data_IF_581404191027
#
_entry.id   IF_581404191027
#
_cell.length_a   1.000
_cell.length_b   1.000
_cell.length_c   1.000
_cell.angle_alpha   90.00
_cell.angle_beta   90.00
_cell.angle_gamma   90.00
#
_symmetry.space_group_name_H-M   'P 1'
#
loop_
_entity.id
_entity.type
_entity.pdbx_description
1 polymer ?
#
# COMPACT_ATOMS: atom_id res chain seq x y z
N UNK A 1 6.33 26.48 -33.25
CA UNK A 1 5.53 25.16 -33.57
C UNK A 1 5.77 24.13 -33.78
N UNK A 2 5.88 22.88 -32.97
CA UNK A 2 6.67 21.71 -33.22
C UNK A 2 5.60 21.32 -34.07
N UNK A 3 5.47 20.37 -35.21
CA UNK A 3 5.26 19.78 -36.00
C UNK A 3 4.88 18.57 -35.30
N UNK A 4 3.84 18.29 -34.94
CA UNK A 4 3.24 17.08 -34.53
C UNK A 4 3.25 15.66 -35.94
N UNK A 5 4.05 15.28 -35.69
CA UNK A 5 4.53 13.81 -36.79
C UNK A 5 2.96 13.23 -37.07
N UNK A 6 2.68 13.38 -38.01
CA UNK A 6 1.52 12.54 -38.62
C UNK A 6 1.39 10.84 -38.81
N UNK A 7 2.75 10.23 -38.14
CA UNK A 7 2.75 8.74 -37.98
C UNK A 7 2.75 8.66 -36.56
N UNK A 8 1.40 7.97 -36.68
CA UNK A 8 0.74 6.89 -35.59
C UNK A 8 0.88 5.73 -35.77
N UNK A 9 2.34 5.00 -35.67
CA UNK A 9 3.34 4.11 -35.63
C UNK A 9 3.27 4.03 -34.45
N UNK A 10 2.98 2.59 -33.49
CA UNK A 10 3.11 2.37 -31.90
C UNK A 10 4.66 2.89 -31.63
N UNK A 11 5.51 2.84 -32.39
CA UNK A 11 7.06 2.99 -32.38
C UNK A 11 7.25 4.74 -32.06
N UNK A 12 6.30 5.32 -33.19
CA UNK A 12 6.65 7.11 -33.17
C UNK A 12 5.67 7.32 -32.15
N UNK A 13 5.04 6.92 -31.55
CA UNK A 13 3.99 7.32 -30.36
C UNK A 13 4.63 7.57 -29.49
N UNK A 14 5.20 6.30 -29.01
CA UNK A 14 5.89 5.90 -28.15
C UNK A 14 7.22 6.75 -27.25
N UNK A 15 7.92 6.61 -29.00
CA UNK A 15 8.93 7.81 -28.95
C UNK A 15 8.34 8.98 -28.60
N UNK A 16 7.40 10.02 -29.05
CA UNK A 16 6.93 11.04 -28.83
C UNK A 16 6.61 11.25 -27.23
N UNK A 17 6.01 10.14 -26.74
CA UNK A 17 5.63 10.39 -25.72
C UNK A 17 6.49 10.19 -24.61
N UNK A 18 7.83 9.48 -24.75
CA UNK A 18 9.28 9.36 -23.87
C UNK A 18 9.50 10.75 -23.99
N UNK A 19 9.76 11.39 -25.26
CA UNK A 19 10.64 12.71 -25.73
C UNK A 19 9.47 13.85 -24.63
N UNK A 20 8.43 13.87 -24.80
CA UNK A 20 7.76 14.70 -23.98
C UNK A 20 7.54 14.91 -22.54
N UNK A 21 7.89 13.41 -22.09
CA UNK A 21 7.49 13.48 -20.74
C UNK A 21 8.66 13.71 -20.01
N UNK A 22 9.94 12.99 -21.10
CA UNK A 22 11.29 13.68 -20.57
C UNK A 22 11.68 15.08 -20.33
N UNK A 23 11.27 15.75 -21.33
CA UNK A 23 11.22 17.75 -21.66
C UNK A 23 10.28 18.17 -19.99
N UNK A 24 9.53 17.46 -19.52
CA UNK A 24 8.77 17.91 -18.69
C UNK A 24 9.13 17.26 -16.44
N UNK A 25 10.41 16.08 -17.25
CA UNK A 25 11.29 16.11 -16.29
C UNK A 25 10.27 14.72 -15.22
N UNK A 26 9.70 14.09 -15.63
CA UNK A 26 8.82 13.08 -15.59
C UNK A 26 9.92 11.89 -15.11
N UNK A 27 9.60 11.49 -13.47
CA UNK A 27 10.17 10.28 -13.10
C UNK A 27 10.16 9.21 -14.11
N UNK A 28 10.54 7.69 -14.38
CA UNK A 28 10.44 7.15 -15.24
C UNK A 28 9.44 7.29 -16.59
N UNK A 29 9.85 7.94 -16.96
CA UNK A 29 9.12 9.14 -18.24
C UNK A 29 8.73 7.17 -19.33
N UNK A 30 10.03 6.74 -19.50
CA UNK A 30 9.58 5.62 -19.96
C UNK A 30 8.41 4.80 -20.10
N UNK A 31 8.71 4.33 -18.57
CA UNK A 31 7.27 3.22 -18.13
C UNK A 31 6.28 3.97 -18.50
N UNK A 32 6.18 5.38 -17.76
CA UNK A 32 4.91 6.26 -17.76
C UNK A 32 4.28 6.22 -19.21
N UNK A 33 4.91 6.71 -20.53
CA UNK A 33 4.63 6.56 -21.79
C UNK A 33 3.81 5.28 -22.07
N UNK A 34 4.70 4.13 -21.89
CA UNK A 34 4.08 2.47 -22.25
C UNK A 34 3.36 2.54 -21.69
N UNK A 35 2.98 2.28 -20.29
CA UNK A 35 1.57 2.70 -19.32
C UNK A 35 0.25 3.43 -19.97
N UNK A 36 0.52 4.53 -20.49
CA UNK A 36 -0.15 5.27 -20.89
C UNK A 36 -1.08 4.83 -22.35
N UNK A 37 -0.13 4.47 -23.44
CA UNK A 37 -0.30 3.98 -24.50
C UNK A 37 -1.20 2.60 -24.32
N UNK A 38 -0.56 1.50 -23.66
CA UNK A 38 -1.15 0.55 -23.53
C UNK A 38 -2.81 0.64 -22.97
N UNK A 39 -2.68 1.37 -21.60
CA UNK A 39 -4.44 2.32 -21.36
C UNK A 39 -5.03 2.30 -22.19
N UNK A 40 -4.83 3.69 -23.14
CA UNK A 40 -6.15 4.12 -24.10
C UNK A 40 -6.01 2.75 -26.04
N UNK A 41 -4.67 1.96 -26.02
CA UNK A 41 -5.02 0.94 -26.68
C UNK A 41 -5.91 -0.14 -26.37
N UNK A 42 -5.73 -0.72 -24.93
CA UNK A 42 -6.09 -1.25 -24.15
C UNK A 42 -5.57 -3.05 -25.06
N UNK A 43 -3.94 -3.02 -25.32
CA UNK A 43 -3.26 -3.79 -25.76
C UNK A 43 -2.37 -4.57 -24.52
N UNK A 44 -1.83 -5.50 -24.80
CA UNK A 44 -0.54 -6.01 -24.18
C UNK A 44 0.79 -5.23 -24.02
N UNK A 45 1.41 -5.60 -22.88
CA UNK A 45 2.96 -5.27 -23.20
C UNK A 45 3.74 -6.07 -24.36
N UNK A 46 3.45 -7.11 -24.35
CA UNK A 46 3.77 -7.89 -25.37
C UNK A 46 3.71 -7.57 -26.78
N UNK A 47 2.40 -7.23 -26.86
CA UNK A 47 1.60 -6.64 -28.22
C UNK A 47 2.39 -5.62 -28.27
N UNK A 48 3.03 -4.18 -27.82
CA UNK A 48 3.47 -3.03 -28.06
C UNK A 48 4.87 -3.23 -28.37
N UNK A 49 5.46 -4.20 -28.29
CA UNK A 49 6.95 -4.22 -28.59
C UNK A 49 6.83 -5.70 -29.98
N UNK A 50 6.01 -6.41 -30.02
CA UNK A 50 5.91 -7.18 -31.61
C UNK A 50 5.23 -6.62 -32.66
N UNK A 51 4.46 -5.34 -32.28
CA UNK A 51 3.60 -4.62 -33.42
C UNK A 51 4.27 -2.96 -33.55
N UNK A 52 5.56 -3.07 -33.37
CA UNK A 52 6.63 -1.28 -33.55
C UNK A 52 5.64 -0.49 -35.02
N UNK A 53 5.28 -0.97 -36.11
CA UNK A 53 5.06 -0.21 -37.02
C UNK A 53 3.59 -0.34 -37.20
N UNK A 54 2.71 -1.07 -36.40
CA UNK A 54 0.93 -1.16 -36.48
C UNK A 54 0.56 0.55 -36.36
N UNK A 55 -0.38 1.06 -36.83
CA UNK A 55 -0.84 2.20 -37.49
C UNK A 55 -1.83 2.44 -36.30
N UNK A 56 -1.84 3.21 -35.19
CA UNK A 56 -3.29 3.53 -34.08
C UNK A 56 -4.04 4.36 -35.08
N UNK A 57 -5.49 3.96 -34.43
CA UNK A 57 -6.05 5.00 -34.93
C UNK A 57 -6.43 6.16 -34.13
N UNK A 58 -6.89 7.26 -35.30
CA UNK A 58 -6.53 8.81 -34.57
C UNK A 58 -7.21 9.25 -33.15
N UNK A 59 -8.28 8.92 -32.65
CA UNK A 59 -9.26 8.88 -31.43
C UNK A 59 -8.54 8.40 -30.31
N UNK A 60 -7.26 7.29 -30.53
CA UNK A 60 -6.54 6.30 -29.49
C UNK A 60 -5.37 7.23 -29.50
N UNK A 61 -4.20 7.75 -30.42
CA UNK A 61 -3.38 8.72 -30.93
C UNK A 61 -3.93 10.19 -29.72
N UNK A 62 -5.17 10.27 -30.34
CA UNK A 62 -5.40 11.97 -29.41
C UNK A 62 -5.81 11.93 -28.15
N UNK A 63 -6.11 10.47 -27.77
CA UNK A 63 -6.82 9.87 -26.26
C UNK A 63 -5.01 9.75 -25.20
N UNK A 64 -4.02 9.25 -26.18
CA UNK A 64 -2.80 9.60 -25.58
C UNK A 64 -2.36 10.71 -25.26
N UNK A 65 -2.05 11.40 -26.54
CA UNK A 65 -1.31 13.03 -25.86
C UNK A 65 -1.78 13.84 -24.93
N UNK A 66 -3.41 13.71 -25.01
CA UNK A 66 -4.27 14.25 -23.78
C UNK A 66 -3.83 13.46 -22.12
N UNK A 67 -3.61 12.23 -22.32
CA UNK A 67 -3.08 11.88 -20.67
C UNK A 67 -1.50 12.26 -20.63
N UNK A 68 -0.87 12.17 -21.62
CA UNK A 68 0.83 12.77 -22.02
C UNK A 68 0.50 14.06 -21.32
N UNK A 69 -0.33 15.28 -21.51
CA UNK A 69 -0.53 16.86 -21.25
C UNK A 69 -0.84 16.31 -19.89
N UNK A 70 -1.22 15.62 -19.37
CA UNK A 70 -1.89 15.62 -17.93
C UNK A 70 -0.86 15.23 -16.79
N UNK A 71 -0.02 14.10 -17.45
CA UNK A 71 1.29 13.31 -16.67
C UNK A 71 2.15 14.40 -17.01
N UNK A 72 2.61 15.38 -17.91
CA UNK A 72 3.59 16.17 -17.41
C UNK A 72 3.23 17.80 -16.91
N UNK A 73 1.87 17.83 -16.65
CA UNK A 73 1.38 18.45 -15.89
C UNK A 73 1.43 17.99 -14.37
N UNK A 74 1.86 16.96 -13.84
CA UNK A 74 1.74 16.19 -12.39
C UNK A 74 1.36 15.24 -12.17
N UNK A 75 0.32 14.79 -13.49
CA UNK A 75 -0.69 14.29 -12.65
C UNK A 75 -0.27 12.47 -12.67
N UNK A 76 -0.31 12.08 -11.47
CA UNK A 76 0.28 10.71 -11.42
C UNK A 76 -0.20 9.38 -12.17
N UNK A 77 0.85 8.82 -13.13
CA UNK A 77 0.24 7.62 -14.18
C UNK A 77 -1.14 7.01 -13.68
N UNK A 78 -0.69 6.68 -12.59
CA UNK A 78 -1.72 5.42 -11.46
C UNK A 78 -2.65 5.95 -11.90
N UNK A 79 -3.14 7.37 -11.49
CA UNK A 79 -4.36 8.01 -11.38
C UNK A 79 -4.76 8.16 -12.85
N UNK A 80 -4.49 8.73 -14.43
CA UNK A 80 -4.27 8.32 -15.11
C UNK A 80 -5.21 7.34 -15.62
N UNK A 81 -4.44 6.18 -15.41
CA UNK A 81 -4.88 5.06 -15.55
C UNK A 81 -6.12 3.81 -14.78
N UNK A 82 -5.85 4.39 -13.56
CA UNK A 82 -6.91 4.26 -12.40
C UNK A 82 -6.61 2.81 -11.84
N UNK A 83 -5.05 2.31 -11.99
CA UNK A 83 -4.42 1.39 -11.89
C UNK A 83 -3.22 1.07 -11.19
N UNK A 84 -2.93 0.39 -10.29
CA UNK A 84 -1.52 0.04 -9.84
C UNK A 84 -1.22 -1.40 -10.12
N UNK A 85 -0.40 -1.95 -9.98
CA UNK A 85 0.17 -3.61 -9.42
C UNK A 85 0.80 -3.26 -8.08
N UNK A 86 0.43 -4.66 -7.22
CA UNK A 86 0.84 -5.00 -6.03
C UNK A 86 0.75 -6.40 -6.22
N UNK A 87 1.74 -6.70 -5.54
CA UNK A 87 1.91 -8.29 -4.74
C UNK A 87 1.38 -9.22 -6.10
N UNK A 88 1.48 -8.79 -7.58
CA UNK A 88 0.86 -9.84 -8.47
C UNK A 88 -0.23 -9.48 -8.87
N UNK A 89 -1.07 -8.44 -7.97
CA UNK A 89 -2.86 -8.08 -7.77
C UNK A 89 -2.41 -7.08 -8.64
N UNK A 90 -3.83 -6.32 -9.56
CA UNK A 90 -3.98 -5.32 -10.11
C UNK A 90 -5.21 -4.46 -9.09
N UNK A 91 -4.99 -3.41 -8.52
CA UNK A 91 -5.56 -2.71 -7.46
C UNK A 91 -5.86 -1.29 -8.19
N UNK A 92 -7.42 -1.11 -8.24
CA UNK A 92 -8.06 0.65 -8.75
C UNK A 92 -7.22 1.56 -7.82
N UNK A 93 -6.94 2.18 -8.38
CA UNK A 93 -6.56 3.65 -7.06
C UNK A 93 -7.40 4.75 -8.01
N UNK A 94 -7.26 6.05 -7.52
CA UNK A 94 -8.00 7.00 -7.05
C UNK A 94 -7.34 7.97 -6.24
N UNK A 95 -7.92 9.46 -6.60
CA UNK A 95 -7.17 10.38 -5.44
C UNK A 95 -7.81 10.47 -4.17
N UNK A 96 -8.55 9.54 -3.75
CA UNK A 96 -8.81 8.87 -2.43
C UNK A 96 -8.01 7.98 -1.55
N UNK A 97 -7.35 7.45 -2.25
CA UNK A 97 -6.04 6.80 -1.79
C UNK A 97 -4.40 6.72 -1.80
N UNK A 98 -3.91 6.55 -1.47
CA UNK A 98 -2.35 6.63 -1.57
C UNK A 98 -2.21 5.22 -2.59
N UNK A 99 -1.19 5.52 -3.39
CA UNK A 99 -0.77 4.90 -4.51
C UNK A 99 -0.46 3.66 -3.90
N UNK A 100 -0.72 2.11 -4.08
CA UNK A 100 0.17 1.34 -3.41
C UNK A 100 1.75 1.62 -3.85
N UNK A 101 2.29 1.42 -2.79
CA UNK A 101 4.60 1.04 -3.13
C UNK A 101 4.95 0.29 -2.97
N UNK A 102 5.83 -0.40 -3.99
CA UNK A 102 6.47 -1.76 -4.32
C UNK A 102 7.53 -2.03 -2.78
N UNK A 103 7.71 -0.73 -2.11
CA UNK A 103 8.23 -0.99 -1.02
C UNK A 103 7.55 -1.22 0.18
N UNK A 104 6.27 -1.54 0.40
CA UNK A 104 4.96 -1.95 0.83
C UNK A 104 4.98 -3.24 1.28
N UNK A 105 4.81 -4.09 0.02
CA UNK A 105 5.39 -5.29 0.17
C UNK A 105 6.11 -5.69 0.79
N UNK A 106 7.28 -5.28 1.52
CA UNK A 106 8.22 -5.83 2.47
C UNK A 106 7.40 -6.35 3.69
N UNK A 107 5.85 -5.46 4.24
CA UNK A 107 5.23 -5.59 5.16
C UNK A 107 4.66 -7.45 4.94
N UNK A 108 4.19 -7.40 3.60
CA UNK A 108 3.47 -8.76 3.16
C UNK A 108 4.68 -9.70 3.83
N UNK A 109 5.44 -9.70 2.96
CA UNK A 109 7.01 -10.68 3.47
C UNK A 109 7.00 -10.91 4.78
N UNK A 110 7.83 -9.76 5.96
CA UNK A 110 7.45 -9.97 6.74
C UNK A 110 6.14 -10.51 7.52
N UNK A 111 5.08 -10.72 7.61
CA UNK A 111 4.05 -10.62 8.25
C UNK A 111 3.95 -12.59 7.84
N UNK A 112 4.02 -12.73 6.79
CA UNK A 112 3.74 -14.21 6.44
C UNK A 112 5.20 -14.76 6.79
N UNK A 113 6.40 -14.48 6.57
CA UNK A 113 7.66 -14.85 7.26
C UNK A 113 7.06 -15.27 8.89
N UNK A 114 6.80 -13.94 9.82
CA UNK A 114 6.79 -14.21 11.45
C UNK A 114 5.59 -15.06 11.69
N UNK A 115 4.50 -15.06 10.45
CA UNK A 115 3.33 -15.88 11.06
C UNK A 115 3.86 -17.35 11.03
N UNK A 116 4.42 -17.42 9.69
CA UNK A 116 5.46 -19.19 9.61
C UNK A 116 5.98 -19.70 10.52
N UNK A 117 6.98 -18.81 11.13
CA UNK A 117 8.07 -19.43 12.46
C UNK A 117 6.88 -19.79 13.84
N UNK A 118 5.56 -18.63 13.70
CA UNK A 118 4.75 -18.72 15.09
C UNK A 118 4.48 -20.46 14.79
N UNK A 119 3.83 -20.25 13.54
CA UNK A 119 3.05 -22.07 13.28
C UNK A 119 3.99 -23.00 13.40
N UNK A 120 5.14 -23.31 13.10
CA UNK A 120 6.19 -24.20 13.41
C UNK A 120 6.89 -23.88 14.52
N UNK A 121 7.09 -23.24 15.66
CA UNK A 121 7.43 -22.72 16.91
C UNK A 121 5.62 -23.32 17.86
N UNK A 122 4.54 -23.16 17.30
CA UNK A 122 3.69 -24.43 18.00
C UNK A 122 3.32 -25.74 16.88
N UNK A 123 4.65 -26.07 16.87
CA UNK A 123 4.32 -27.68 16.37
C UNK A 123 3.45 -27.57 14.90
N UNK A 124 3.22 -26.87 14.45
CA UNK A 124 2.23 -26.87 13.13
C UNK A 124 2.87 -26.59 11.66
N UNK A 125 3.79 -27.61 11.10
CA UNK A 125 4.67 -27.94 9.85
C UNK A 125 3.59 -27.91 8.95
N UNK A 126 2.56 -27.68 8.91
CA UNK A 126 1.38 -27.46 7.36
C UNK A 126 2.02 -26.04 6.64
N UNK A 127 1.13 -25.88 5.40
CA UNK A 127 1.26 -24.98 4.29
C UNK A 127 0.60 -23.72 5.37
N UNK A 128 1.02 -22.74 5.31
CA UNK A 128 0.46 -21.32 5.96
C UNK A 128 -0.99 -21.07 5.55
N UNK A 129 -2.05 -21.20 5.83
CA UNK A 129 -3.58 -20.83 5.54
C UNK A 129 -3.99 -20.22 6.18
N UNK A 130 -3.68 -19.73 7.51
CA UNK A 130 -4.12 -18.36 8.45
C UNK A 130 -5.07 -19.13 9.25
N UNK A 131 -5.10 -20.64 9.07
CA UNK A 131 -6.23 -20.60 10.22
C UNK A 131 -6.17 -20.63 11.84
N UNK A 132 -7.47 -20.12 11.88
CA UNK A 132 -7.30 -19.57 13.87
C UNK A 132 -6.49 -17.88 13.23
N UNK A 133 -5.96 -17.87 13.00
CA UNK A 133 -5.24 -16.53 12.41
C UNK A 133 -6.71 -15.21 12.22
N UNK A 134 -6.47 -13.97 13.56
CA UNK A 134 -7.35 -13.19 13.10
C UNK A 134 -6.60 -11.74 12.97
N UNK A 135 -6.73 -11.28 11.81
CA UNK A 135 -5.82 -10.06 11.61
C UNK A 135 -6.68 -8.78 11.24
N UNK A 136 -5.96 -7.68 11.19
CA UNK A 136 -6.06 -5.98 10.93
C UNK A 136 -4.92 -5.42 10.07
N UNK A 137 -5.93 -4.63 9.27
CA UNK A 137 -5.25 -3.91 8.37
C UNK A 137 -5.79 -2.70 8.61
N UNK A 138 -4.85 -1.54 9.19
CA UNK A 138 -4.78 -0.10 9.74
C UNK A 138 -4.40 0.94 9.15
N UNK A 139 -5.67 1.82 8.59
CA UNK A 139 -5.28 2.91 7.49
C UNK A 139 -5.23 1.62 6.10
N UNK A 140 -6.02 1.20 5.63
CA UNK A 140 -6.32 -0.18 4.45
C UNK A 140 -6.23 0.74 3.23
N UNK A 141 -6.58 2.09 3.11
CA UNK A 141 -6.52 2.95 1.65
C UNK A 141 -6.86 2.22 0.67
N UNK A 142 -6.29 1.60 -0.56
CA UNK A 142 -6.46 1.39 -1.75
C UNK A 142 -7.08 -0.58 -1.26
N UNK A 143 -6.90 -0.70 -0.30
CA UNK A 143 -7.29 -2.24 0.40
C UNK A 143 -6.05 -3.20 0.06
N UNK A 144 -4.61 -3.11 -0.38
CA UNK A 144 -3.69 -3.32 -0.61
C UNK A 144 -3.14 -4.71 -0.04
N UNK A 145 -2.79 -4.36 1.36
CA UNK A 145 -2.46 -5.24 2.41
C UNK A 145 -3.58 -5.99 2.81
N UNK A 146 -4.81 -5.68 3.11
CA UNK A 146 -5.69 -6.51 2.93
C UNK A 146 -6.33 -7.88 2.46
N UNK A 147 -6.24 -6.93 1.47
CA UNK A 147 -6.81 -8.21 0.27
C UNK A 147 -5.47 -9.04 -0.60
N UNK A 148 -4.46 -9.05 -0.34
CA UNK A 148 -3.19 -9.58 -0.29
C UNK A 148 -3.16 -10.18 0.38
N UNK A 149 -3.48 -9.99 2.10
CA UNK A 149 -3.19 -11.13 2.73
C UNK A 149 -4.36 -12.28 3.02
N UNK A 150 -5.78 -11.88 2.83
CA UNK A 150 -6.65 -12.15 2.70
C UNK A 150 -6.83 -13.54 1.37
N UNK A 151 -5.53 -13.45 0.50
CA UNK A 151 -5.50 -14.34 -0.70
C UNK A 151 -4.94 -14.97 -0.14
N UNK A 152 -3.36 -14.49 0.17
CA UNK A 152 -2.19 -15.44 1.13
C UNK A 152 -2.50 -16.59 1.90
N UNK A 153 -3.56 -15.98 3.03
CA UNK A 153 -4.00 -16.58 4.49
C UNK A 153 -5.53 -16.99 4.10
N UNK A 154 -5.75 -18.07 3.34
CA UNK A 154 -7.41 -18.18 2.98
C UNK A 154 -8.35 -18.52 4.22
N UNK A 155 -7.94 -18.94 5.17
CA UNK A 155 -8.52 -19.36 6.47
C UNK A 155 -8.22 -17.90 7.44
N UNK A 156 -7.62 -17.10 7.10
CA UNK A 156 -7.85 -16.27 8.08
C UNK A 156 -8.73 -15.38 8.05
N UNK A 157 -9.23 -14.60 9.37
CA UNK A 157 -10.25 -13.76 9.39
C UNK A 157 -9.51 -12.52 9.29
N UNK A 158 -10.09 -11.53 8.42
CA UNK A 158 -9.61 -10.16 8.21
C UNK A 158 -10.26 -8.67 8.12
N UNK A 159 -9.52 -8.20 9.10
CA UNK A 159 -10.52 -6.87 9.51
C UNK A 159 -9.66 -5.83 8.28
N UNK A 160 -10.32 -4.82 8.25
CA UNK A 160 -9.34 -3.69 7.34
C UNK A 160 -10.14 -2.20 8.00
N UNK A 161 -9.20 -1.20 8.59
CA UNK A 161 -9.54 -0.05 9.03
C UNK A 161 -9.22 1.03 8.20
N UNK A 162 -10.07 2.27 8.34
CA UNK A 162 -9.70 3.69 7.63
C UNK A 162 -10.37 4.27 8.00
N UNK A 163 -10.08 5.87 8.87
CA UNK A 163 -10.21 6.99 8.46
C UNK A 163 -11.33 7.17 7.51
N UNK A 164 -10.86 7.12 6.31
CA UNK A 164 -11.12 8.05 5.43
C UNK A 164 -13.10 6.98 4.30
N UNK A 165 -13.69 6.94 4.27
CA UNK A 165 -15.25 6.51 4.35
C UNK A 165 -15.30 6.31 2.46
N UNK A 166 -13.88 7.37 1.70
CA UNK A 166 -13.58 7.35 0.30
C UNK A 166 -12.88 6.25 0.33
N UNK A 167 -11.77 6.58 0.70
CA UNK A 167 -10.71 5.10 0.92
C UNK A 167 -11.52 3.54 0.89
N UNK A 168 -11.81 3.52 1.85
CA UNK A 168 -12.80 2.36 2.08
C UNK A 168 -14.11 1.95 1.14
N UNK A 169 -14.48 2.81 0.32
CA UNK A 169 -15.01 2.38 -0.77
C UNK A 169 -14.21 2.04 -2.04
N UNK A 170 -12.86 1.83 -1.93
CA UNK A 170 -12.13 2.18 -2.97
C UNK A 170 -11.55 0.30 -2.95
N UNK A 171 -11.45 0.39 -1.43
CA UNK A 171 -11.02 -1.14 -1.18
C UNK A 171 -11.97 -2.25 -0.62
N UNK A 172 -12.98 -1.74 -0.65
CA UNK A 172 -14.30 -2.83 -1.08
C UNK A 172 -14.52 -2.94 -2.31
N UNK A 173 -14.36 -2.52 -3.83
CA UNK A 173 -14.22 -2.81 -4.86
C UNK A 173 -12.92 -3.35 -5.51
N UNK A 174 -11.94 -2.80 -4.73
CA UNK A 174 -10.66 -4.14 -4.70
C UNK A 174 -11.03 -5.50 -4.59
N UNK A 175 -11.29 -5.70 -3.08
CA UNK A 175 -12.08 -7.19 -2.39
C UNK A 175 -12.63 -7.55 -3.64
N UNK A 176 -14.14 -6.95 -4.05
CA UNK A 176 -15.11 -7.69 -4.64
C UNK A 176 -14.11 -7.52 -6.13
N UNK A 177 -13.28 -7.27 -7.37
CA UNK A 177 -12.50 -7.56 -8.05
C UNK A 177 -11.58 -8.74 -8.20
N UNK A 178 -11.56 -9.37 -6.52
CA UNK A 178 -10.23 -10.25 -6.41
C UNK A 178 -11.08 -11.09 -5.93
N UNK A 179 -12.63 -11.56 -5.91
CA UNK A 179 -13.28 -12.50 -5.01
C UNK A 179 -13.42 -12.03 -3.36
N UNK A 180 -12.76 -11.26 -2.99
CA UNK A 180 -12.83 -11.51 -1.59
C UNK A 180 -13.53 -10.43 -0.91
N UNK A 181 -14.96 -9.66 -1.29
CA UNK A 181 -15.27 -8.80 -0.55
C UNK A 181 -16.18 -9.97 0.77
N UNK A 182 -16.69 -10.90 0.82
CA UNK A 182 -16.91 -11.27 2.07
C UNK A 182 -16.04 -12.16 3.21
N UNK A 183 -15.16 -12.05 2.51
CA UNK A 183 -13.51 -12.03 3.40
C UNK A 183 -12.86 -11.48 4.33
N UNK A 184 -13.07 -10.28 3.88
CA UNK A 184 -12.70 -8.78 4.49
C UNK A 184 -14.01 -7.89 5.13
N UNK A 185 -13.73 -7.63 6.11
CA UNK A 185 -14.67 -6.34 7.06
C UNK A 185 -14.18 -5.17 7.31
N UNK A 186 -14.57 -4.58 6.22
CA UNK A 186 -13.75 -3.30 6.41
C UNK A 186 -14.49 -2.01 7.06
N UNK A 187 -14.18 -1.45 8.22
CA UNK A 187 -14.37 -0.51 9.09
C UNK A 187 -13.96 0.95 9.14
N UNK A 188 -15.07 1.57 8.85
CA UNK A 188 -14.67 3.16 9.31
C UNK A 188 -14.26 3.50 10.96
N UNK A 189 -12.54 4.13 10.98
CA UNK A 189 -12.17 3.63 12.55
C UNK A 189 -11.14 4.74 12.35
N UNK A 190 -11.03 5.19 13.18
CA UNK A 190 -9.61 5.94 13.82
C UNK A 190 -8.81 5.31 14.13
N UNK A 191 -7.98 4.12 13.90
CA UNK A 191 -6.95 3.37 14.06
C UNK A 191 -7.38 1.96 14.60
N UNK A 192 -7.61 1.48 16.18
CA UNK A 192 -8.24 0.56 16.48
C UNK A 192 -9.49 0.74 17.23
N UNK A 193 -10.27 2.13 17.44
CA UNK A 193 -10.88 2.80 18.27
C UNK A 193 -12.08 1.73 17.98
N UNK A 194 -12.56 1.19 16.79
CA UNK A 194 -13.85 0.46 16.27
C UNK A 194 -14.12 -1.00 17.35
N UNK A 195 -12.57 -1.19 17.84
CA UNK A 195 -12.75 -2.81 18.34
C UNK A 195 -12.73 -2.46 20.04
N UNK A 196 -12.21 -1.42 20.56
CA UNK A 196 -12.69 -0.91 22.30
C UNK A 196 -14.05 -1.67 22.15
N UNK A 197 -13.92 -2.09 23.61
CA UNK A 197 -15.03 -2.63 24.39
C UNK A 197 -16.31 -1.50 24.28
N UNK A 198 -17.46 -1.73 23.96
CA UNK A 198 -18.88 -1.00 23.96
C UNK A 198 -19.59 -1.70 24.83
N UNK A 199 -20.59 -1.08 25.24
CA UNK A 199 -21.73 -1.30 26.65
C UNK A 199 -22.29 -2.78 25.58
N UNK A 200 -22.57 -2.69 24.43
CA UNK A 200 -23.12 -3.88 24.01
C UNK A 200 -22.23 -5.71 23.85
N UNK A 201 -20.75 -5.21 23.04
CA UNK A 201 -19.78 -6.18 23.56
C UNK A 201 -19.19 -6.71 24.04
N UNK A 202 -18.83 -6.05 25.31
CA UNK A 202 -18.22 -6.03 26.47
C UNK A 202 -16.68 -6.13 26.61
N UNK A 203 -16.28 -7.15 25.46
CA UNK A 203 -14.99 -7.98 25.05
C UNK A 203 -14.10 -7.07 24.24
N UNK A 204 -13.05 -6.73 24.18
CA UNK A 204 -12.26 -6.44 23.57
C UNK A 204 -11.94 -7.93 22.27
N UNK A 205 -11.91 -6.90 20.86
CA UNK A 205 -11.45 -7.96 19.82
C UNK A 205 -9.99 -7.62 20.16
N UNK A 206 -9.45 -9.04 20.00
CA UNK A 206 -8.09 -9.58 20.05
C UNK A 206 -7.51 -10.00 18.50
N UNK A 207 -5.95 -9.99 18.00
CA UNK A 207 -5.87 -10.11 16.77
C UNK A 207 -4.44 -10.99 17.15
N UNK A 208 -3.89 -11.56 16.29
CA UNK A 208 -2.97 -12.52 16.19
C UNK A 208 -1.76 -11.37 15.12
N UNK A 209 -2.21 -10.50 14.56
CA UNK A 209 -1.37 -9.63 13.76
C UNK A 209 -2.47 -8.61 13.59
N UNK A 210 -1.44 -7.38 13.76
CA UNK A 210 -1.89 -5.84 13.52
C UNK A 210 -0.59 -5.53 12.45
N UNK A 211 -1.19 -4.87 11.05
CA UNK A 211 -0.40 -4.56 10.64
C UNK A 211 -1.00 -3.21 10.06
N UNK A 212 0.46 -2.58 9.38
CA UNK A 212 -0.15 -1.08 9.06
C UNK A 212 0.79 -0.39 8.12
N UNK A 213 0.76 0.31 7.34
CA UNK A 213 1.60 1.68 6.61
C UNK A 213 0.58 2.91 6.92
N UNK A 214 1.54 3.30 7.97
CA UNK A 214 0.51 4.77 8.29
C UNK A 214 1.14 5.85 7.77
N UNK A 215 0.60 6.57 7.81
CA UNK A 215 1.26 7.90 7.36
C UNK A 215 1.82 8.34 8.61
N UNK A 216 3.70 8.92 7.09
CA UNK A 216 4.73 9.33 8.03
C UNK A 216 6.03 9.86 7.66
N UNK A 217 5.09 11.02 6.36
CA UNK A 217 5.87 12.47 6.46
C UNK A 217 5.38 13.15 7.55
N UNK A 218 6.28 14.12 7.44
CA UNK A 218 6.46 15.17 8.25
C UNK A 218 5.43 16.67 7.46
N UNK A 219 4.89 17.13 8.22
CA UNK A 219 4.39 18.10 7.98
C UNK A 219 5.70 19.31 7.37
N UNK A 220 6.50 19.46 8.02
CA UNK A 220 7.58 20.22 7.91
C UNK A 220 8.37 19.93 6.01
N UNK A 221 8.07 18.55 5.95
CA UNK A 221 8.59 18.10 4.61
C UNK A 221 7.59 18.00 3.37
N UNK A 222 6.70 18.85 4.01
CA UNK A 222 5.41 18.76 2.86
C UNK A 222 6.62 19.78 1.24
N UNK A 223 6.65 20.42 1.21
CA UNK A 223 7.37 21.25 -0.02
C UNK A 223 8.71 20.61 -0.49
N UNK A 224 9.59 19.80 0.44
CA UNK A 224 10.40 18.75 -0.19
C UNK A 224 9.83 17.53 -1.22
N UNK A 225 8.32 17.29 -1.18
CA UNK A 225 7.61 16.00 -1.71
C UNK A 225 7.92 16.60 -3.25
N UNK A 226 7.95 15.01 -4.25
CA UNK A 226 7.24 15.40 -5.54
C UNK A 226 5.93 15.95 -5.80
N UNK A 227 5.38 16.79 -6.95
CA UNK A 227 4.92 17.15 -7.39
C UNK A 227 3.39 16.44 -7.30
N UNK A 228 3.68 15.34 -8.01
CA UNK A 228 3.11 14.06 -8.23
C UNK A 228 2.62 13.47 -6.81
N UNK A 229 2.97 13.48 -5.56
CA UNK A 229 2.69 13.35 -4.60
C UNK A 229 1.91 13.92 -3.53
N UNK A 230 2.14 15.39 -3.80
CA UNK A 230 1.98 17.00 -3.03
C UNK A 230 0.72 16.97 -3.06
N UNK A 231 0.49 17.11 -4.48
CA UNK A 231 -0.68 17.66 -5.25
C UNK A 231 -1.90 16.63 -5.76
N UNK A 232 -2.03 15.22 -5.72
CA UNK A 232 -2.49 14.68 -5.78
C UNK A 232 -2.88 13.25 -5.30
N UNK A 233 -2.06 12.96 -4.36
CA UNK A 233 -2.41 12.14 -3.52
C UNK A 233 -3.48 12.91 -2.33
N UNK A 234 -4.04 11.84 -1.27
CA UNK A 234 -4.58 12.75 0.18
C UNK A 234 -3.57 12.98 1.11
N UNK A 235 -3.82 14.43 1.57
CA UNK A 235 -2.53 14.60 2.34
C UNK A 235 -2.99 13.75 3.91
N UNK A 236 -4.62 12.91 4.35
CA UNK A 236 -4.67 12.03 5.53
C UNK A 236 -3.92 11.01 5.10
N UNK A 237 -3.43 10.60 4.04
CA UNK A 237 -2.49 8.84 4.09
C UNK A 237 -1.37 9.30 3.91
N UNK A 238 -0.67 10.94 3.91
CA UNK A 238 1.01 11.15 3.58
C UNK A 238 1.27 11.63 5.02
N UNK A 239 0.81 12.52 5.76
CA UNK A 239 1.71 13.22 7.11
C UNK A 239 0.76 12.51 8.07
N UNK A 240 2.32 12.25 8.70
CA UNK A 240 2.02 11.65 10.42
C UNK A 240 1.86 12.68 11.62
N UNK A 241 1.70 14.29 10.95
CA UNK A 241 1.80 14.70 11.94
C UNK A 241 3.04 15.91 11.80
N UNK A 242 3.12 16.53 12.71
CA UNK A 242 4.42 17.33 12.44
C UNK A 242 5.59 17.02 12.07
N UNK A 243 5.90 15.94 12.90
CA UNK A 243 7.72 15.13 12.89
C UNK A 243 7.29 14.19 11.91
N UNK A 244 5.94 13.66 11.97
CA UNK A 244 5.39 12.24 10.78
C UNK A 244 5.81 11.09 11.31
N UNK A 245 5.82 11.19 12.69
CA UNK A 245 6.21 9.81 13.31
C UNK A 245 4.91 9.87 14.77
N UNK A 246 4.22 11.18 14.86
CA UNK A 246 3.02 10.90 15.74
C UNK A 246 1.75 10.03 15.99
N UNK A 247 1.46 9.22 15.12
CA UNK A 247 0.72 8.40 14.66
C UNK A 247 1.13 7.38 15.39
N UNK A 248 2.63 7.14 15.15
CA UNK A 248 3.12 5.65 15.42
C UNK A 248 2.86 5.40 17.27
N UNK A 249 3.38 6.71 17.98
CA UNK A 249 3.00 6.98 19.38
C UNK A 249 1.17 6.84 19.93
N UNK A 250 0.41 6.83 18.63
CA UNK A 250 -1.07 6.41 19.10
C UNK A 250 -1.43 4.70 18.84
N UNK A 251 -1.03 4.49 17.63
CA UNK A 251 -0.95 3.27 17.13
C UNK A 251 -0.07 1.83 18.09
N UNK A 252 0.75 2.03 18.62
CA UNK A 252 1.67 0.87 19.20
C UNK A 252 1.35 0.77 20.32
N UNK A 253 1.18 1.49 21.60
CA UNK A 253 -0.33 1.55 22.24
C UNK A 253 -1.37 0.68 22.51
N UNK A 254 -2.28 1.40 21.43
CA UNK A 254 -3.12 0.72 20.90
C UNK A 254 -3.30 -0.82 21.10
N UNK A 255 -1.95 -0.89 20.05
CA UNK A 255 -2.18 -2.17 19.26
C UNK A 255 -1.67 -3.31 20.64
N UNK A 256 -0.67 -2.55 21.78
CA UNK A 256 -0.18 -3.27 22.58
C UNK A 256 -1.88 -4.07 23.46
N UNK A 257 -2.91 -3.44 23.89
CA UNK A 257 -4.03 -3.86 23.86
C UNK A 257 -4.57 -4.76 23.18
N UNK A 258 -4.92 -4.57 21.73
CA UNK A 258 -5.28 -5.48 21.03
C UNK A 258 -4.98 -6.57 21.17
N UNK A 259 -3.43 -7.14 20.44
CA UNK A 259 -2.95 -8.23 20.36
C UNK A 259 -2.86 -9.19 21.51
N UNK A 260 -3.41 -10.92 21.21
CA UNK A 260 -3.34 -11.76 21.87
C UNK A 260 -1.77 -11.65 22.31
N UNK A 261 -1.61 -12.44 23.47
CA UNK A 261 -0.11 -12.50 24.10
C UNK A 261 0.71 -13.62 22.85
N UNK A 262 2.05 -12.99 22.16
CA UNK A 262 2.63 -13.30 21.44
C UNK A 262 1.82 -12.89 19.98
N UNK A 263 1.14 -12.01 19.90
CA UNK A 263 0.31 -11.69 18.70
C UNK A 263 1.48 -10.55 18.15
N UNK A 264 1.58 -9.96 16.30
CA UNK A 264 2.65 -9.64 15.48
C UNK A 264 1.88 -8.40 15.64
N UNK A 265 3.07 -7.08 15.80
CA UNK A 265 2.50 -5.74 14.92
C UNK A 265 3.73 -6.31 13.88
N UNK A 266 3.11 -5.30 12.90
CA UNK A 266 4.49 -5.16 11.55
C UNK A 266 3.77 -3.80 10.97
N UNK A 267 4.79 -2.85 10.81
CA UNK A 267 4.72 -1.43 10.70
C UNK A 267 5.63 -1.23 9.34
N UNK A 268 5.28 -0.58 8.17
CA UNK A 268 5.70 0.42 7.73
C UNK A 268 6.88 1.43 8.01
N UNK A 269 7.84 2.01 7.80
CA UNK A 269 8.69 2.89 8.76
C UNK A 269 8.79 4.11 7.32
N UNK A 270 8.76 5.07 7.70
CA UNK A 270 8.99 6.52 6.96
C UNK A 270 11.00 6.22 6.86
N UNK A 271 11.30 6.94 5.83
CA UNK A 271 12.57 7.74 5.89
C UNK A 271 12.95 8.30 6.90
N UNK A 272 13.91 7.61 7.70
CA UNK A 272 14.44 8.01 9.01
C UNK A 272 13.66 8.31 10.00
N UNK A 273 12.72 6.97 10.14
CA UNK A 273 11.80 7.37 11.32
C UNK A 273 11.87 6.21 12.43
N UNK A 274 13.18 5.11 12.31
CA UNK A 274 13.35 3.96 13.03
C UNK A 274 14.40 4.68 14.33
N UNK A 275 14.69 5.74 14.46
CA UNK A 275 14.79 6.00 15.72
C UNK A 275 14.04 7.10 16.84
N UNK A 276 13.06 7.36 16.28
CA UNK A 276 11.65 7.84 16.78
C UNK A 276 10.91 6.61 17.46
N UNK A 277 10.94 5.68 16.13
CA UNK A 277 9.68 4.55 16.30
C UNK A 277 9.98 3.40 16.95
N UNK A 278 11.32 3.30 16.93
CA UNK A 278 11.77 1.91 18.14
C UNK A 278 11.94 2.02 19.04
N UNK A 279 12.15 3.45 20.11
CA UNK A 279 12.18 3.28 21.55
C UNK A 279 10.58 2.88 22.00
N UNK A 280 9.33 3.26 21.28
CA UNK A 280 7.79 3.05 21.46
C UNK A 280 7.69 1.74 21.69
N UNK A 281 8.74 0.79 21.46
CA UNK A 281 8.54 -0.90 21.70
C UNK A 281 9.60 -1.42 22.62
N UNK A 282 8.83 -1.06 23.77
CA UNK A 282 9.29 -1.19 25.09
C UNK A 282 9.34 -2.40 25.21
N UNK A 283 10.51 -2.81 26.19
CA UNK A 283 10.01 -4.09 27.05
C UNK A 283 9.37 -4.53 27.74
N UNK A 284 8.77 -3.95 28.36
CA UNK A 284 7.40 -4.16 28.69
C UNK A 284 6.60 -4.80 28.51
N UNK A 285 6.11 -4.46 26.83
CA UNK A 285 5.20 -4.86 26.38
C UNK A 285 5.51 -5.66 24.83
N UNK A 286 6.89 -5.54 24.43
CA UNK A 286 7.06 -6.05 23.32
C UNK A 286 8.37 -6.85 23.53
N UNK A 287 8.63 -7.92 22.25
CA UNK A 287 10.02 -9.10 22.50
C UNK A 287 10.21 -9.12 20.84
N UNK A 288 11.12 -9.57 20.84
CA UNK A 288 11.55 -9.85 19.01
C UNK A 288 11.09 -8.82 18.55
N UNK A 289 11.76 -7.82 18.64
CA UNK A 289 11.83 -6.39 17.69
C UNK A 289 12.96 -6.53 16.99
N UNK A 290 12.46 -6.41 15.54
CA UNK A 290 13.20 -6.62 14.73
C UNK A 290 12.63 -5.77 12.90
N UNK A 291 14.42 -5.40 12.63
CA UNK A 291 14.00 -4.10 11.73
C UNK A 291 14.46 -4.89 10.36
N UNK A 292 13.44 -5.17 9.15
CA UNK A 292 13.71 -5.29 7.92
C UNK A 292 13.99 -4.22 7.02
N UNK A 293 15.12 -4.31 6.28
CA UNK A 293 15.77 -3.23 5.01
C UNK A 293 15.46 -3.14 4.11
N UNK A 294 15.15 -2.51 3.07
CA UNK A 294 14.67 -2.57 1.57
C UNK A 294 16.27 -2.84 0.89
N UNK A 295 16.17 -3.36 -0.10
CA UNK A 295 17.65 -3.69 -1.29
C UNK A 295 18.63 -2.38 -1.21
N UNK A 296 17.94 -1.28 -0.52
CA UNK A 296 19.25 -0.59 -0.71
C UNK A 296 19.73 0.06 0.76
N UNK A 297 18.86 -0.56 1.17
CA UNK A 297 19.73 -0.66 3.10
C UNK A 297 18.79 0.41 4.14
N UNK A 298 17.53 0.83 3.12
CA UNK A 298 16.87 1.35 4.47
C UNK A 298 15.89 0.89 5.10
N UNK A 299 15.64 1.54 6.26
CA UNK A 299 14.56 0.42 7.34
C UNK A 299 13.31 0.86 6.96
N UNK A 300 12.74 -0.22 6.42
CA UNK A 300 11.49 -0.20 5.68
C UNK A 300 10.42 -1.02 6.58
N UNK A 301 10.32 -1.91 7.30
CA UNK A 301 9.55 -2.27 8.53
C UNK A 301 10.23 -2.69 9.88
N UNK A 302 9.33 -2.22 11.01
CA UNK A 302 9.77 -3.14 12.28
C UNK A 302 8.51 -3.64 12.48
N UNK A 303 8.91 -4.41 13.41
CA UNK A 303 7.91 -5.68 13.51
C UNK A 303 8.19 -6.37 15.17
N UNK A 304 7.23 -6.63 16.01
CA UNK A 304 7.61 -6.87 17.35
C UNK A 304 6.52 -8.05 17.82
N UNK A 305 6.93 -8.55 18.82
CA UNK A 305 5.76 -9.96 19.28
C UNK A 305 4.97 -9.46 20.51
N UNK A 306 3.82 -8.87 20.92
CA UNK A 306 3.56 -9.05 22.09
C UNK A 306 3.93 -9.93 23.30
N UNK A 307 4.53 -9.34 24.37
CA UNK A 307 4.62 -10.31 25.57
C UNK A 307 2.85 -10.91 26.17
N UNK A 308 3.93 -12.24 26.33
CA UNK A 308 2.75 -13.28 27.22
C UNK A 308 3.25 -12.69 28.62
N UNK A 309 2.47 -11.63 29.49
CA UNK A 309 2.10 -11.36 30.87
C UNK A 309 2.77 -12.29 31.88
N UNK A 310 2.19 -13.77 31.76
CA UNK A 310 1.81 -15.15 32.20
C UNK A 310 2.88 -15.84 32.24
N UNK A 311 4.11 -15.65 31.73
CA UNK A 311 5.07 -16.30 32.05
C UNK A 311 6.58 -15.56 32.51
N UNK A 312 6.45 -14.62 33.35
CA UNK A 312 7.05 -13.96 34.46
C UNK A 312 6.52 -13.62 35.37
N UNK A 313 5.46 -14.66 36.03
CA UNK A 313 4.93 -14.49 37.65
C UNK A 313 5.65 -16.03 38.04
#
# INVERSE_FOLDING_TARGET
>A
MSVVSTDRSVRALLKQGMEQLRAANVPSHTLAAELLLLHVSSQSRTWLYSHPEEVLPEPVAESYFALLAKRSSGVPTQHLTGKQEFWGLEFEVTPDVLIPRPETEHLIEVALDRLAVREIRAGRHQRLTGEGVTLVDIGTGSGCIAVTLAKELPSAKVYATDASLPALKVARRNAARHGLAERIQFIHSSLLEAFAPTAATKQMQLFDLIISNPPYVSLRDADSLPVEVREHEPREALFGGDEGYELYGELIPQAAEHLKPGGLLVLELGYNSLPAVEPLLDRSDWHNVSVTKDLAGISRVISAERLNLREHR
#
